data_IF_182490182442
#
_entry.id   IF_182490182442
#
_cell.length_a   1.000
_cell.length_b   1.000
_cell.length_c   1.000
_cell.angle_alpha   90.00
_cell.angle_beta   90.00
_cell.angle_gamma   90.00
#
_symmetry.space_group_name_H-M   'P 1'
#
loop_
_entity.id
_entity.type
_entity.pdbx_description
1 polymer ?
#
# COMPACT_ATOMS: atom_id res chain seq x y z
N UNK A 1 -3.10 -28.36 24.42
CA UNK A 1 -3.11 -26.88 24.16
C UNK A 1 -3.23 -25.52 25.07
N UNK A 2 -2.29 -25.39 25.76
CA UNK A 2 -2.00 -24.88 26.84
C UNK A 2 -2.77 -23.37 26.74
N UNK A 3 -4.20 -23.41 27.83
CA UNK A 3 -5.17 -21.97 27.81
C UNK A 3 -4.35 -20.63 27.78
N UNK A 4 -3.19 -20.71 27.89
CA UNK A 4 -2.32 -19.33 27.69
C UNK A 4 -2.66 -19.40 26.07
N UNK A 5 -1.82 -20.34 25.61
CA UNK A 5 -1.99 -20.35 23.88
C UNK A 5 -3.06 -19.97 23.21
N UNK A 6 -4.32 -20.60 24.26
CA UNK A 6 -5.37 -20.07 23.26
C UNK A 6 -5.70 -18.98 23.35
N UNK A 7 -6.08 -18.05 24.63
CA UNK A 7 -6.04 -17.10 24.63
C UNK A 7 -5.66 -16.23 24.14
N UNK A 8 -4.11 -15.97 23.67
CA UNK A 8 -2.96 -15.84 22.86
C UNK A 8 -3.37 -15.62 21.44
N UNK A 9 -3.53 -16.72 21.10
CA UNK A 9 -4.34 -17.04 19.69
C UNK A 9 -5.86 -16.41 19.65
N UNK A 10 -6.85 -16.12 20.25
CA UNK A 10 -7.44 -15.78 20.40
C UNK A 10 -7.50 -13.99 20.39
N UNK A 11 -6.72 -13.61 20.81
CA UNK A 11 -6.41 -12.34 21.58
C UNK A 11 -5.96 -11.70 19.97
N UNK A 12 -5.14 -12.36 19.50
CA UNK A 12 -4.29 -12.27 17.91
C UNK A 12 -5.43 -12.73 16.92
N UNK A 13 -6.31 -13.25 17.08
CA UNK A 13 -7.29 -13.56 15.62
C UNK A 13 -8.66 -12.13 15.84
N UNK A 14 -8.94 -11.35 17.16
CA UNK A 14 -9.53 -10.72 17.05
C UNK A 14 -9.20 -9.23 16.26
N UNK A 15 -7.85 -8.99 16.95
CA UNK A 15 -7.01 -7.80 16.39
C UNK A 15 -6.46 -7.90 14.83
N UNK A 16 -6.43 -9.14 14.30
CA UNK A 16 -6.32 -9.37 12.80
C UNK A 16 -7.33 -8.79 12.14
N UNK A 17 -8.77 -9.74 12.51
CA UNK A 17 -10.22 -8.94 11.92
C UNK A 17 -10.30 -7.77 12.32
N UNK A 18 -9.79 -7.19 13.17
CA UNK A 18 -10.54 -5.53 13.36
C UNK A 18 -9.50 -4.96 12.64
N UNK A 19 -7.97 -5.53 12.61
CA UNK A 19 -7.45 -4.67 11.10
C UNK A 19 -8.01 -4.62 9.75
N UNK A 20 -8.78 -5.97 9.16
CA UNK A 20 -9.32 -6.39 7.81
C UNK A 20 -10.21 -5.29 7.99
N UNK A 21 -10.84 -5.32 8.94
CA UNK A 21 -12.50 -4.27 9.44
C UNK A 21 -12.04 -2.89 8.97
N UNK A 22 -11.37 -2.10 9.57
CA UNK A 22 -10.80 -0.87 9.55
C UNK A 22 -10.66 -0.68 7.79
N UNK A 23 -10.03 -1.45 7.00
CA UNK A 23 -9.71 -1.52 5.60
C UNK A 23 -10.54 -1.61 5.17
N UNK A 24 -11.77 -2.05 5.30
CA UNK A 24 -13.10 -3.04 4.80
C UNK A 24 -13.84 -1.23 4.85
N UNK A 25 -13.79 -0.15 6.34
CA UNK A 25 -14.46 0.79 6.26
C UNK A 25 -13.43 1.66 5.39
N UNK A 26 -12.50 1.86 4.84
CA UNK A 26 -12.25 2.79 3.84
C UNK A 26 -12.41 3.04 2.60
N UNK A 27 -12.84 1.38 2.29
CA UNK A 27 -12.90 1.45 1.13
C UNK A 27 -14.68 1.50 0.61
N UNK A 28 -15.22 1.30 2.04
CA UNK A 28 -16.88 1.93 1.93
C UNK A 28 -17.00 3.27 1.91
N UNK A 29 -16.21 4.09 2.78
CA UNK A 29 -16.44 5.74 2.42
C UNK A 29 -15.67 5.67 1.65
N UNK A 30 -14.30 5.79 0.90
CA UNK A 30 -14.12 6.02 -0.61
C UNK A 30 -15.35 5.60 -1.57
N UNK A 31 -16.15 4.48 -1.80
CA UNK A 31 -17.31 4.36 -2.80
C UNK A 31 -18.09 5.37 -2.62
N UNK A 32 -18.44 5.50 -0.80
CA UNK A 32 -19.68 6.86 -0.54
C UNK A 32 -19.41 8.05 -1.09
N UNK A 33 -17.93 8.23 -1.39
CA UNK A 33 -17.40 9.86 -1.67
C UNK A 33 -17.26 10.10 0.12
N UNK A 34 -16.97 9.67 0.62
CA UNK A 34 -17.11 10.58 2.42
C UNK A 34 -15.17 9.66 3.07
N UNK A 35 -14.50 9.96 2.19
CA UNK A 35 -13.15 9.40 2.44
C UNK A 35 -12.42 10.56 3.33
N UNK A 36 -13.12 11.63 2.80
CA UNK A 36 -12.79 13.39 3.65
C UNK A 36 -13.74 13.95 3.75
N UNK A 37 -14.43 13.62 4.82
CA UNK A 37 -15.68 13.75 5.61
C UNK A 37 -15.53 15.73 5.72
N UNK A 38 -14.11 16.59 5.90
CA UNK A 38 -14.11 17.76 6.07
C UNK A 38 -14.34 19.02 5.41
N UNK A 39 -14.42 18.94 4.06
CA UNK A 39 -13.86 19.94 3.19
C UNK A 39 -14.75 20.40 2.15
N UNK A 40 -15.90 19.55 1.61
CA UNK A 40 -16.67 19.53 0.28
C UNK A 40 -17.73 19.44 0.03
N UNK A 41 -18.35 20.81 -0.64
CA UNK A 41 -20.11 20.70 -0.63
C UNK A 41 -20.45 20.38 -2.27
N UNK A 42 -19.80 19.58 -2.90
CA UNK A 42 -19.84 19.08 -3.85
C UNK A 42 -20.95 17.55 -4.24
N UNK A 43 -22.13 17.45 -5.14
CA UNK A 43 -23.14 16.29 -5.44
C UNK A 43 -22.29 15.18 -4.77
N UNK A 44 -22.85 14.54 -4.22
CA UNK A 44 -21.87 13.18 -3.27
C UNK A 44 -21.72 11.90 -4.30
N UNK A 45 -22.09 11.67 -5.96
CA UNK A 45 -21.91 11.04 -6.96
C UNK A 45 -20.59 11.45 -7.40
N UNK A 46 -20.64 12.93 -7.55
CA UNK A 46 -19.17 13.35 -8.05
C UNK A 46 -17.93 12.49 -7.55
N UNK A 47 -17.91 12.25 -6.03
CA UNK A 47 -16.68 12.00 -5.21
C UNK A 47 -16.38 10.55 -4.84
N UNK A 48 -17.14 9.82 -5.57
CA UNK A 48 -16.82 8.33 -5.61
C UNK A 48 -15.90 7.52 -6.22
N UNK A 49 -15.35 6.89 -5.71
CA UNK A 49 -13.95 6.22 -5.91
C UNK A 49 -13.99 4.89 -5.72
N UNK A 50 -13.68 4.01 -6.76
CA UNK A 50 -13.81 2.73 -6.83
C UNK A 50 -12.25 1.87 -6.41
N UNK A 51 -11.79 1.52 -5.18
CA UNK A 51 -10.50 0.72 -5.67
C UNK A 51 -10.52 -0.49 -6.24
N UNK A 52 -9.70 -0.73 -6.43
CA UNK A 52 -9.22 -1.86 -7.79
C UNK A 52 -9.86 -3.29 -6.85
N UNK A 53 -9.68 -3.29 -5.37
CA UNK A 53 -9.96 -4.40 -4.72
C UNK A 53 -11.24 -4.35 -4.36
N UNK A 54 -11.85 -3.62 -4.37
CA UNK A 54 -13.66 -3.30 -4.62
C UNK A 54 -14.34 -4.20 -5.69
N UNK A 55 -13.54 -3.58 -6.67
CA UNK A 55 -13.72 -3.92 -8.79
C UNK A 55 -13.45 -5.26 -8.49
N UNK A 56 -12.34 -5.87 -7.80
CA UNK A 56 -12.34 -7.39 -7.75
C UNK A 56 -13.58 -7.88 -7.12
N UNK A 57 -13.58 -7.42 -6.01
CA UNK A 57 -14.88 -8.22 -4.86
C UNK A 57 -16.21 -8.16 -5.92
N UNK A 58 -16.28 -7.45 -6.59
CA UNK A 58 -17.51 -6.80 -7.33
C UNK A 58 -17.56 -8.23 -8.56
N UNK A 59 -16.20 -8.48 -9.24
CA UNK A 59 -16.08 -8.59 -10.15
C UNK A 59 -15.96 -11.04 -9.69
N UNK A 60 -15.83 -10.74 -8.45
CA UNK A 60 -15.79 -12.33 -8.02
C UNK A 60 -17.28 -12.67 -7.53
N UNK A 61 -18.01 -11.68 -7.11
CA UNK A 61 -19.27 -12.08 -6.41
C UNK A 61 -20.43 -11.75 -7.98
N UNK A 62 -20.60 -11.26 -8.95
CA UNK A 62 -20.93 -11.58 -10.60
C UNK A 62 -20.49 -12.80 -10.64
N UNK A 63 -18.98 -13.59 -11.10
CA UNK A 63 -18.85 -14.25 -11.32
C UNK A 63 -19.51 -16.00 -10.32
N UNK A 64 -19.88 -15.42 -8.81
CA UNK A 64 -20.62 -16.45 -8.42
C UNK A 64 -22.46 -16.38 -8.72
N UNK A 65 -22.68 -15.37 -8.72
CA UNK A 65 -23.81 -15.40 -9.39
C UNK A 65 -24.23 -15.69 -10.57
N UNK A 66 -23.52 -15.31 -11.74
CA UNK A 66 -23.54 -15.85 -13.24
C UNK A 66 -23.53 -17.27 -13.40
N UNK A 67 -22.66 -18.33 -12.17
CA UNK A 67 -22.54 -19.92 -12.38
C UNK A 67 -24.02 -20.83 -11.47
N UNK A 68 -24.64 -19.77 -10.79
CA UNK A 68 -25.76 -20.25 -10.26
C UNK A 68 -26.77 -20.19 -11.41
N UNK A 69 -27.09 -19.46 -12.47
CA UNK A 69 -28.22 -19.35 -13.18
C UNK A 69 -27.27 -19.87 -14.91
N UNK A 70 -27.45 -21.52 -14.42
CA UNK A 70 -26.85 -22.37 -15.76
C UNK A 70 -28.10 -21.84 -16.98
N UNK A 71 -26.95 -22.07 -18.08
CA UNK A 71 -27.58 -22.51 -19.43
C UNK A 71 -27.85 -21.02 -20.33
N UNK A 72 -27.24 -21.27 -21.88
CA UNK A 72 -27.79 -20.41 -22.78
C UNK A 72 -28.11 -19.48 -22.82
N UNK A 73 -26.51 -18.20 -23.19
CA UNK A 73 -26.76 -17.49 -24.11
C UNK A 73 -25.17 -16.91 -24.58
N UNK A 74 -24.46 -16.95 -25.55
CA UNK A 74 -23.15 -16.69 -26.42
C UNK A 74 -23.56 -15.10 -26.56
N UNK A 75 -23.74 -14.56 -26.37
CA UNK A 75 -23.58 -12.96 -27.21
C UNK A 75 -22.67 -11.91 -25.72
N UNK A 76 -21.51 -12.05 -25.90
CA UNK A 76 -20.30 -10.69 -25.25
C UNK A 76 -20.63 -10.02 -25.63
N UNK A 77 -21.80 -8.99 -25.58
CA UNK A 77 -21.82 -7.40 -25.70
C UNK A 77 -21.49 -7.15 -24.05
N UNK A 78 -20.36 -5.99 -24.14
CA UNK A 78 -19.91 -5.39 -22.78
C UNK A 78 -21.30 -4.62 -22.40
N UNK A 79 -22.16 -5.21 -21.34
CA UNK A 79 -23.47 -4.34 -20.97
C UNK A 79 -23.12 -3.27 -19.96
N UNK A 80 -23.51 -2.17 -21.00
CA UNK A 80 -23.65 -1.14 -19.94
C UNK A 80 -24.11 -1.31 -18.86
N UNK A 81 -24.10 -1.93 -17.63
CA UNK A 81 -25.13 -1.83 -16.69
C UNK A 81 -24.99 -0.41 -15.72
N UNK A 82 -26.13 -0.05 -15.60
CA UNK A 82 -26.27 1.53 -15.31
C UNK A 82 -25.44 1.82 -13.36
N UNK A 83 -24.51 2.35 -13.79
CA UNK A 83 -23.45 2.40 -12.80
C UNK A 83 -24.31 2.61 -11.49
N UNK A 84 -25.38 3.23 -11.56
CA UNK A 84 -25.86 3.33 -10.11
C UNK A 84 -26.37 2.17 -9.14
N UNK A 85 -27.11 0.94 -10.38
CA UNK A 85 -27.10 -0.24 -9.44
C UNK A 85 -26.01 -1.17 -9.39
N UNK A 86 -24.83 -0.75 -9.89
CA UNK A 86 -23.61 -1.10 -9.41
C UNK A 86 -23.07 -0.98 -8.50
N UNK A 87 -23.17 0.44 -7.69
CA UNK A 87 -22.85 1.19 -6.64
C UNK A 87 -23.53 0.72 -4.98
N UNK A 88 -24.95 0.46 -5.16
CA UNK A 88 -25.89 0.00 -4.34
C UNK A 88 -25.65 -1.59 -4.00
N UNK A 89 -25.10 -1.88 -5.15
CA UNK A 89 -24.69 -3.62 -5.14
C UNK A 89 -23.35 -3.84 -3.95
N UNK A 90 -22.71 -2.48 -4.53
CA UNK A 90 -21.14 -2.90 -4.19
C UNK A 90 -21.05 -2.13 -2.24
N UNK A 91 -21.70 -1.24 -2.10
CA UNK A 91 -22.69 -0.39 -0.90
C UNK A 91 -22.76 -2.18 0.00
N UNK A 92 -23.65 -2.65 -0.32
CA UNK A 92 -24.23 -3.42 0.19
C UNK A 92 -23.45 -5.25 0.54
N UNK A 93 -22.96 -5.31 -0.61
CA UNK A 93 -21.42 -5.89 -0.11
C UNK A 93 -20.35 -6.16 0.82
N UNK A 94 -19.75 -4.27 0.75
CA UNK A 94 -18.92 -3.86 1.81
C UNK A 94 -19.80 -4.03 3.22
N UNK A 95 -20.77 -3.31 3.41
CA UNK A 95 -21.77 -3.68 4.42
C UNK A 95 -21.97 -5.07 5.25
N UNK A 96 -22.65 -6.25 4.08
CA UNK A 96 -22.55 -7.45 4.30
C UNK A 96 -20.97 -7.96 5.37
N UNK A 97 -19.96 -7.66 4.11
CA UNK A 97 -18.75 -8.50 4.77
C UNK A 97 -17.90 -7.67 6.42
N UNK A 98 -18.33 -6.36 6.33
CA UNK A 98 -18.28 -5.45 7.42
C UNK A 98 -18.98 -6.27 9.07
N UNK A 99 -20.30 -6.77 8.77
CA UNK A 99 -21.18 -7.35 9.57
C UNK A 99 -20.74 -8.73 9.74
N UNK A 100 -19.62 -9.33 9.11
CA UNK A 100 -19.59 -10.81 8.99
C UNK A 100 -18.15 -10.60 10.23
N UNK A 101 -17.98 -9.84 9.34
CA UNK A 101 -16.25 -9.32 10.49
C UNK A 101 -16.53 -8.65 11.78
N UNK A 102 -17.38 -7.90 12.29
CA UNK A 102 -18.24 -7.51 13.14
C UNK A 102 -18.59 -8.82 14.50
N UNK A 103 -19.60 -9.79 13.54
CA UNK A 103 -19.89 -10.93 14.49
C UNK A 103 -18.61 -12.02 14.65
N UNK A 104 -17.35 -11.74 13.44
CA UNK A 104 -16.40 -12.60 14.30
C UNK A 104 -15.94 -12.32 15.44
N UNK A 105 -15.49 -11.17 15.44
CA UNK A 105 -15.08 -10.52 16.54
C UNK A 105 -15.73 -10.82 17.68
N UNK A 106 -17.06 -10.76 17.42
CA UNK A 106 -18.03 -11.02 18.98
C UNK A 106 -17.93 -11.95 19.20
N UNK A 107 -17.98 -13.09 18.51
CA UNK A 107 -17.50 -14.55 18.69
C UNK A 107 -16.34 -14.93 19.45
N UNK A 108 -15.09 -14.03 19.16
CA UNK A 108 -13.87 -14.44 19.57
C UNK A 108 -13.87 -13.87 20.89
N UNK A 109 -13.84 -12.81 21.35
CA UNK A 109 -14.41 -12.19 22.37
C UNK A 109 -15.30 -12.50 23.12
N UNK A 110 -16.27 -13.07 23.11
CA UNK A 110 -16.92 -14.50 24.08
C UNK A 110 -16.27 -15.43 24.39
N UNK A 111 -15.23 -16.40 23.75
CA UNK A 111 -14.64 -17.66 23.41
C UNK A 111 -13.43 -16.96 24.49
N UNK A 112 -12.82 -15.87 24.31
CA UNK A 112 -11.93 -15.40 25.37
C UNK A 112 -12.60 -14.71 26.39
N UNK A 113 -13.17 -14.51 26.95
CA UNK A 113 -14.06 -14.53 27.99
C UNK A 113 -14.83 -15.65 28.59
N UNK A 114 -15.03 -16.67 28.28
CA UNK A 114 -15.12 -17.94 28.75
C UNK A 114 -14.20 -18.41 29.16
N UNK A 115 -12.73 -18.39 27.97
CA UNK A 115 -11.30 -19.17 28.72
C UNK A 115 -11.11 -18.35 30.07
N UNK A 116 -11.13 -17.25 29.90
CA UNK A 116 -10.40 -16.04 30.95
C UNK A 116 -11.73 -16.53 32.42
N UNK A 117 -12.61 -16.61 32.62
CA UNK A 117 -13.57 -16.66 33.45
C UNK A 117 -13.03 -18.22 34.16
N UNK A 118 -12.89 -19.40 33.59
CA UNK A 118 -12.76 -20.52 33.53
C UNK A 118 -11.31 -21.18 34.15
N UNK A 119 -9.84 -20.00 33.84
CA UNK A 119 -9.17 -20.38 34.31
C UNK A 119 -8.32 -19.58 35.75
N UNK A 120 -8.39 -20.83 36.74
CA UNK A 120 -7.85 -20.24 37.96
C UNK A 120 -6.73 -19.30 38.04
N UNK A 121 -6.65 -18.66 38.96
CA UNK A 121 -5.78 -17.81 38.78
C UNK A 121 -5.51 -16.65 38.33
N UNK A 122 -6.22 -16.42 36.73
CA UNK A 122 -5.78 -15.50 36.25
C UNK A 122 -5.78 -14.17 36.50
N UNK A 123 -5.35 -12.97 36.08
CA UNK A 123 -4.43 -11.80 36.60
C UNK A 123 -4.63 -10.21 35.39
N UNK A 124 -4.30 -9.37 35.74
CA UNK A 124 -5.26 -8.47 34.73
C UNK A 124 -3.19 -8.56 34.33
N UNK A 125 -2.43 -8.89 35.54
CA UNK A 125 -0.79 -8.71 34.78
C UNK A 125 -0.64 -10.34 33.56
N UNK A 126 -1.40 -10.89 33.97
CA UNK A 126 -1.22 -12.24 32.72
C UNK A 126 -2.16 -11.62 31.42
N UNK A 127 -3.15 -10.82 31.77
CA UNK A 127 -3.63 -10.81 30.38
C UNK A 127 -2.45 -9.45 29.45
N UNK A 128 -2.31 -8.24 30.38
CA UNK A 128 -1.04 -7.94 30.09
C UNK A 128 0.00 -8.34 29.27
N UNK A 129 0.27 -9.09 29.69
CA UNK A 129 1.62 -9.79 29.84
C UNK A 129 1.34 -10.57 27.64
N UNK A 130 0.43 -11.27 28.12
CA UNK A 130 -0.57 -11.42 26.71
C UNK A 130 -0.25 -10.83 25.54
N UNK A 131 -0.94 -9.68 25.90
CA UNK A 131 -1.44 -8.30 25.14
C UNK A 131 -0.40 -8.18 24.60
N UNK A 132 0.74 -7.58 25.33
CA UNK A 132 1.91 -7.11 25.01
C UNK A 132 2.96 -8.22 23.87
N UNK A 133 2.88 -9.25 24.48
CA UNK A 133 3.71 -10.12 23.58
C UNK A 133 2.51 -10.47 22.35
N UNK A 134 1.32 -10.33 22.09
CA UNK A 134 0.64 -10.38 20.80
C UNK A 134 0.91 -8.91 20.05
N UNK A 135 0.80 -7.85 20.84
CA UNK A 135 1.19 -6.75 19.63
C UNK A 135 2.70 -6.89 19.24
N UNK A 136 3.50 -7.22 20.42
CA UNK A 136 4.89 -6.67 19.69
C UNK A 136 5.26 -7.95 18.81
N UNK A 137 4.89 -9.21 18.42
CA UNK A 137 5.60 -10.31 17.95
C UNK A 137 4.04 -11.06 17.08
N UNK A 138 2.94 -10.26 17.11
CA UNK A 138 1.82 -10.74 16.19
C UNK A 138 1.53 -9.45 15.37
N UNK A 139 0.96 -9.02 15.97
CA UNK A 139 0.18 -7.86 14.85
C UNK A 139 1.10 -6.79 14.17
N UNK A 140 2.25 -6.03 15.38
CA UNK A 140 2.99 -4.95 14.64
C UNK A 140 3.41 -5.04 13.35
N UNK A 141 3.60 -5.96 12.28
CA UNK A 141 3.79 -5.89 10.92
C UNK A 141 2.33 -5.73 10.01
N UNK A 142 1.22 -6.72 10.74
CA UNK A 142 0.11 -6.18 10.12
C UNK A 142 -0.30 -5.12 10.51
N UNK A 143 -0.42 -3.94 11.76
CA UNK A 143 -0.39 -2.92 11.74
C UNK A 143 0.40 -2.01 10.72
N UNK A 144 1.68 -1.90 11.01
CA UNK A 144 2.19 -1.78 9.48
C UNK A 144 1.89 -1.36 7.97
N UNK A 145 1.37 -2.81 7.85
CA UNK A 145 0.96 -3.20 6.29
C UNK A 145 -0.31 -2.71 6.43
N UNK A 146 -1.81 -2.46 7.31
CA UNK A 146 -2.60 -1.94 7.85
C UNK A 146 -2.59 -0.23 7.45
N UNK A 147 -1.65 0.35 7.82
CA UNK A 147 -1.46 1.90 7.92
C UNK A 147 -0.92 2.25 6.21
N UNK A 148 0.28 1.13 5.53
CA UNK A 148 0.38 1.68 4.56
C UNK A 148 -0.73 1.51 3.34
N UNK A 149 -2.28 0.46 3.72
CA UNK A 149 -2.67 0.49 3.16
C UNK A 149 -4.28 1.13 2.81
N UNK A 150 -3.96 1.79 4.22
CA UNK A 150 -4.99 2.82 4.32
C UNK A 150 -4.26 4.19 3.55
N UNK A 151 -3.36 4.49 3.66
CA UNK A 151 -2.60 5.40 3.15
C UNK A 151 -2.96 5.57 1.81
N UNK A 152 -2.57 4.36 1.09
CA UNK A 152 -2.46 4.05 -0.36
C UNK A 152 -3.80 4.26 -0.85
N UNK A 153 -5.03 4.06 0.02
CA UNK A 153 -6.57 4.15 -0.43
C UNK A 153 -6.62 5.41 0.00
N UNK A 154 -6.57 6.55 0.62
CA UNK A 154 -6.51 7.86 0.49
C UNK A 154 -5.59 8.20 -0.86
N UNK A 155 -4.18 7.96 -1.02
CA UNK A 155 -3.32 8.54 -2.44
C UNK A 155 -4.51 7.96 -3.24
N UNK A 156 -5.24 6.75 -3.77
CA UNK A 156 -5.65 6.81 -5.00
C UNK A 156 -7.01 7.30 -4.78
N UNK A 157 -7.91 7.45 -3.66
CA UNK A 157 -8.76 8.89 -3.43
C UNK A 157 -8.62 9.98 -3.88
N UNK A 158 -8.05 10.94 -3.51
CA UNK A 158 -7.37 11.70 -3.55
C UNK A 158 -6.71 12.51 -5.53
N UNK A 159 -5.93 11.02 -5.40
CA UNK A 159 -5.82 11.26 -7.33
C UNK A 159 -7.08 11.09 -8.30
N UNK A 160 -7.77 10.36 -8.38
CA UNK A 160 -9.16 10.53 -8.59
C UNK A 160 -10.43 11.74 -8.33
N UNK A 161 -10.16 12.55 -7.39
CA UNK A 161 -10.54 13.62 -6.94
C UNK A 161 -10.05 14.67 -7.92
N UNK A 162 -8.66 14.90 -7.70
CA UNK A 162 -8.38 16.26 -8.27
C UNK A 162 -8.27 15.85 -9.87
N UNK A 163 -8.08 14.51 -10.23
CA UNK A 163 -8.12 14.05 -12.12
C UNK A 163 -9.95 14.63 -12.24
N UNK A 164 -10.89 15.17 -11.27
CA UNK A 164 -12.59 15.27 -11.76
C UNK A 164 -12.38 16.80 -11.46
N UNK A 165 -11.76 17.08 -10.37
CA UNK A 165 -12.04 18.30 -10.24
C UNK A 165 -11.32 19.15 -11.42
N UNK A 166 -10.13 18.88 -12.17
CA UNK A 166 -9.10 18.85 -13.38
C UNK A 166 -10.08 19.10 -14.40
N UNK A 167 -11.02 18.07 -14.62
CA UNK A 167 -11.53 17.68 -16.19
C UNK A 167 -12.94 18.59 -15.98
N UNK A 168 -13.37 19.19 -14.51
CA UNK A 168 -14.18 20.01 -14.26
C UNK A 168 -13.71 21.50 -14.93
N UNK A 169 -12.73 22.37 -14.96
CA UNK A 169 -11.85 23.35 -15.42
C UNK A 169 -12.14 23.03 -16.78
N UNK A 170 -12.97 21.87 -17.73
CA UNK A 170 -12.46 21.76 -18.87
C UNK A 170 -11.59 22.17 -20.12
N UNK A 171 -10.31 21.10 -19.38
CA UNK A 171 -9.17 21.58 -20.12
C UNK A 171 -9.26 20.92 -21.72
N UNK A 172 -8.30 21.91 -22.83
CA UNK A 172 -8.36 21.41 -23.68
C UNK A 172 -7.22 20.06 -24.18
N UNK A 173 -7.29 19.66 -24.78
CA UNK A 173 -6.23 18.26 -25.55
C UNK A 173 -4.87 18.70 -24.90
N UNK A 174 -4.59 19.88 -25.53
CA UNK A 174 -3.41 20.13 -25.16
C UNK A 174 -2.83 20.12 -23.84
N UNK A 175 -3.67 20.75 -22.76
CA UNK A 175 -3.69 21.05 -21.00
C UNK A 175 -3.52 19.22 -20.67
N UNK A 176 -4.83 18.70 -21.61
CA UNK A 176 -4.34 17.22 -20.89
C UNK A 176 -3.44 16.48 -21.22
N UNK A 177 -2.71 16.28 -22.34
CA UNK A 177 -1.40 15.75 -23.11
C UNK A 177 -0.19 16.12 -21.98
N UNK A 178 -0.69 17.85 -21.62
CA UNK A 178 0.23 17.90 -20.68
C UNK A 178 0.87 17.11 -19.27
N UNK A 179 -0.27 17.83 -18.77
CA UNK A 179 -1.09 17.05 -17.14
C UNK A 179 -0.38 15.75 -17.09
N UNK A 180 -0.61 14.62 -18.09
CA UNK A 180 -0.62 13.52 -18.42
C UNK A 180 0.89 12.72 -18.11
N UNK A 181 1.60 13.84 -19.44
CA UNK A 181 2.98 13.78 -19.75
C UNK A 181 4.12 14.16 -18.48
N UNK A 182 3.31 15.52 -17.64
CA UNK A 182 4.12 15.73 -16.49
C UNK A 182 4.07 14.30 -14.97
N UNK A 183 2.63 14.34 -15.11
CA UNK A 183 2.12 13.03 -14.17
C UNK A 183 3.16 11.56 -14.34
N UNK A 184 2.95 11.30 -15.67
CA UNK A 184 3.41 9.85 -16.10
C UNK A 184 5.60 10.24 -15.64
N UNK A 185 6.15 11.42 -15.92
CA UNK A 185 7.36 11.19 -16.08
C UNK A 185 7.74 11.92 -13.95
N UNK A 186 7.16 11.96 -13.55
CA UNK A 186 7.05 12.20 -12.16
C UNK A 186 6.69 11.28 -11.16
N UNK A 187 6.17 10.03 -11.89
CA UNK A 187 5.60 8.35 -11.15
C UNK A 187 7.20 7.87 -11.26
N UNK A 188 8.17 7.93 -12.64
CA UNK A 188 9.31 7.77 -12.95
C UNK A 188 10.13 7.83 -12.16
N UNK A 189 10.34 9.20 -12.23
CA UNK A 189 11.27 9.75 -11.38
C UNK A 189 11.03 9.48 -9.94
N UNK A 190 10.09 9.42 -9.21
CA UNK A 190 9.87 9.06 -7.90
C UNK A 190 10.24 7.37 -7.66
N UNK A 191 9.62 6.30 -8.79
CA UNK A 191 10.25 5.10 -8.51
C UNK A 191 11.57 5.09 -8.64
N UNK A 192 12.04 5.02 -9.67
CA UNK A 192 13.70 5.54 -9.19
C UNK A 192 14.59 5.96 -8.34
N UNK A 193 13.63 6.78 -7.77
CA UNK A 193 14.53 7.47 -6.37
C UNK A 193 14.62 6.47 -5.37
N UNK A 194 12.81 5.78 -5.19
CA UNK A 194 13.09 4.53 -4.40
C UNK A 194 13.71 3.96 -4.45
N UNK A 195 14.26 3.26 -5.75
CA UNK A 195 14.77 1.82 -6.06
C UNK A 195 16.21 2.22 -5.62
N UNK A 196 17.02 3.71 -5.45
CA UNK A 196 18.41 4.16 -5.68
C UNK A 196 18.09 3.72 -4.00
N UNK A 197 17.37 4.95 -3.36
CA UNK A 197 17.11 4.66 -2.08
C UNK A 197 17.33 3.35 -1.58
N UNK A 198 16.09 2.42 -1.43
CA UNK A 198 16.32 1.21 -0.65
C UNK A 198 17.48 0.29 -1.27
N UNK A 199 18.51 0.47 -2.66
CA UNK A 199 19.70 -0.21 -2.63
C UNK A 199 21.07 0.94 -2.16
N UNK A 200 20.43 2.13 -1.18
CA UNK A 200 21.56 2.54 -0.59
C UNK A 200 21.19 2.37 0.75
N UNK A 201 19.89 1.93 1.33
CA UNK A 201 20.09 1.54 2.49
C UNK A 201 20.30 0.23 3.03
N UNK A 202 19.98 -0.92 1.87
CA UNK A 202 20.64 -1.90 1.81
C UNK A 202 22.15 -1.79 2.23
N UNK A 203 23.07 -1.10 1.40
CA UNK A 203 24.30 -1.31 1.97
C UNK A 203 24.62 -0.76 3.17
N UNK A 204 23.60 0.09 3.60
CA UNK A 204 24.34 1.01 4.84
C UNK A 204 23.73 0.00 6.18
N UNK A 205 23.11 -0.71 5.89
CA UNK A 205 22.03 -1.31 6.80
C UNK A 205 21.86 -2.38 7.08
N UNK A 206 22.80 -3.35 5.69
CA UNK A 206 23.47 -4.53 5.79
C UNK A 206 24.60 -4.62 6.80
N UNK A 207 24.10 -5.08 7.77
CA UNK A 207 25.03 -5.60 8.84
C UNK A 207 25.83 -6.95 8.14
N UNK A 208 26.84 -6.96 7.83
CA UNK A 208 27.52 -8.31 7.76
C UNK A 208 27.49 -8.73 8.64
N UNK A 209 26.74 -10.48 8.37
CA UNK A 209 26.19 -11.36 9.17
C UNK A 209 27.65 -11.62 10.06
N UNK A 210 27.34 -10.33 11.55
CA UNK A 210 28.46 -11.11 12.56
C UNK A 210 28.36 -12.91 12.68
N UNK A 211 29.87 -13.06 12.44
CA UNK A 211 29.68 -14.46 12.20
C UNK A 211 28.93 -15.61 12.71
N UNK A 212 28.55 -16.57 12.33
CA UNK A 212 28.17 -17.93 12.48
C UNK A 212 28.69 -18.03 13.81
N UNK A 213 27.42 -17.71 15.15
CA UNK A 213 27.94 -17.79 15.85
C UNK A 213 27.51 -19.33 15.98
N UNK A 214 28.57 -20.09 16.14
CA UNK A 214 28.52 -21.74 16.39
C UNK A 214 28.09 -22.13 17.36
N UNK A 215 27.01 -22.03 18.17
CA UNK A 215 26.40 -22.82 19.20
C UNK A 215 25.63 -24.04 19.06
N UNK A 216 26.54 -24.83 18.92
CA UNK A 216 26.01 -26.44 19.25
C UNK A 216 25.93 -27.33 18.02
N UNK A 217 26.31 -27.73 17.51
CA UNK A 217 26.45 -29.59 17.03
C UNK A 217 28.19 -29.73 16.59
N UNK A 218 27.89 -30.99 17.21
CA UNK A 218 29.38 -31.43 17.22
C UNK A 218 30.06 -31.45 15.57
N UNK A 219 30.63 -30.97 14.81
CA UNK A 219 31.80 -30.93 13.62
C UNK A 219 33.40 -31.14 13.88
N UNK A 220 33.58 -32.37 13.13
CA UNK A 220 34.92 -32.29 13.48
C UNK A 220 35.92 -31.10 13.35
N UNK A 221 37.04 -30.76 14.29
CA UNK A 221 37.71 -29.45 13.93
C UNK A 221 38.24 -29.81 12.78
N UNK A 222 37.73 -28.90 12.04
CA UNK A 222 39.03 -27.77 11.18
C UNK A 222 39.88 -27.80 11.27
N UNK A 223 41.00 -28.05 10.26
CA UNK A 223 42.35 -27.49 10.43
C UNK A 223 42.70 -25.67 10.58
N UNK A 224 43.33 -25.51 11.42
CA UNK A 224 43.60 -23.74 11.41
C UNK A 224 43.65 -23.19 9.70
N UNK A 225 43.94 -24.18 9.04
CA UNK A 225 44.41 -23.81 7.80
C UNK A 225 43.16 -23.58 6.70
N UNK A 226 42.14 -24.64 7.51
CA UNK A 226 40.91 -24.30 6.89
C UNK A 226 40.18 -23.25 6.99
N UNK A 227 40.26 -23.21 8.55
CA UNK A 227 39.71 -21.95 9.29
C UNK A 227 40.16 -20.67 8.36
N UNK A 228 41.12 -20.64 8.25
CA UNK A 228 41.75 -18.68 7.41
C UNK A 228 41.45 -19.09 5.62
N UNK A 229 41.38 -20.41 5.20
CA UNK A 229 40.84 -20.42 4.25
C UNK A 229 39.57 -20.00 3.96
N UNK A 230 38.27 -20.43 4.84
CA UNK A 230 37.36 -20.29 4.65
C UNK A 230 37.05 -18.49 5.31
N UNK A 231 37.14 -18.15 6.07
CA UNK A 231 37.25 -17.08 6.64
C UNK A 231 37.85 -15.95 5.35
N UNK A 232 38.84 -16.27 3.87
CA UNK A 232 39.09 -15.41 3.08
C UNK A 232 38.25 -15.73 1.95
N UNK A 233 37.71 -16.66 1.82
CA UNK A 233 36.24 -17.11 0.55
C UNK A 233 35.59 -16.39 0.84
N UNK A 234 35.05 -16.20 2.61
CA UNK A 234 34.00 -15.42 3.02
C UNK A 234 33.87 -13.88 2.68
N UNK A 235 35.23 -13.39 3.01
CA UNK A 235 35.84 -12.30 2.66
C UNK A 235 35.63 -11.79 1.52
N UNK A 236 36.53 -12.97 0.48
CA UNK A 236 36.15 -12.37 -1.08
C UNK A 236 34.75 -12.05 -1.59
N UNK A 237 33.62 -12.60 -0.94
CA UNK A 237 32.41 -12.95 -1.38
C UNK A 237 31.97 -11.60 -0.73
N UNK A 238 32.32 -11.71 0.41
CA UNK A 238 31.10 -10.27 1.36
C UNK A 238 32.32 -9.08 -0.14
N UNK A 239 33.39 -8.91 0.05
CA UNK A 239 33.97 -7.51 -0.93
C UNK A 239 32.97 -8.14 -2.97
N UNK A 240 32.61 -9.44 -3.00
CA UNK A 240 32.28 -8.93 -4.26
C UNK A 240 30.98 -8.64 -4.26
N UNK A 241 29.96 -9.37 -3.28
CA UNK A 241 28.94 -8.73 -2.91
C UNK A 241 28.58 -7.04 -2.91
N UNK A 242 29.45 -6.41 -2.39
CA UNK A 242 29.78 -5.07 -2.30
C UNK A 242 29.79 -4.46 -3.57
N UNK A 243 30.78 -4.86 -4.06
CA UNK A 243 31.50 -4.24 -5.60
C UNK A 243 30.36 -4.13 -6.26
N UNK A 244 29.34 -5.47 -6.38
CA UNK A 244 28.06 -5.73 -7.22
C UNK A 244 27.08 -4.39 -7.18
N UNK A 245 26.78 -4.38 -5.60
CA UNK A 245 26.46 -3.40 -4.97
C UNK A 245 26.31 -1.99 -5.37
N UNK A 246 27.56 -1.50 -5.33
CA UNK A 246 28.37 0.14 -5.71
C UNK A 246 27.99 0.25 -7.27
N UNK A 247 28.24 -0.80 -8.41
CA UNK A 247 27.77 -0.74 -9.40
C UNK A 247 25.91 -0.52 -9.78
N UNK A 248 25.47 -1.57 -9.02
CA UNK A 248 23.67 -1.64 -8.94
C UNK A 248 23.65 0.11 -8.16
N UNK A 249 23.79 0.65 -7.48
CA UNK A 249 23.41 1.52 -6.95
C UNK A 249 24.36 3.04 -8.14
N UNK A 250 24.76 2.76 -9.10
CA UNK A 250 25.72 3.90 -9.96
C UNK A 250 24.30 3.63 -11.07
N UNK A 251 24.13 2.50 -11.28
CA UNK A 251 23.06 2.07 -12.33
C UNK A 251 21.58 2.23 -11.90
N UNK A 252 21.16 2.79 -10.92
CA UNK A 252 20.30 3.44 -10.58
C UNK A 252 20.07 4.57 -10.18
N UNK A 253 20.97 5.36 -9.88
CA UNK A 253 22.16 6.87 -9.76
C UNK A 253 21.57 7.17 -11.46
N UNK A 254 22.09 6.88 -12.32
CA UNK A 254 21.97 7.50 -13.68
C UNK A 254 20.60 6.97 -13.88
N UNK A 255 20.11 6.30 -13.65
CA UNK A 255 18.44 6.19 -13.98
C UNK A 255 17.65 6.78 -13.28
N UNK A 256 17.49 7.34 -11.97
CA UNK A 256 17.36 8.54 -11.42
C UNK A 256 17.54 9.71 -12.33
N UNK A 257 18.54 10.18 -11.94
CA UNK A 257 19.04 11.80 -13.02
C UNK A 257 18.52 11.84 -14.40
N UNK A 258 18.31 10.33 -14.93
CA UNK A 258 17.62 10.74 -15.92
C UNK A 258 15.94 10.96 -15.94
N UNK A 259 15.64 10.58 -15.54
CA UNK A 259 13.86 10.54 -14.97
C UNK A 259 13.93 11.88 -14.38
N UNK A 260 14.96 12.24 -13.53
CA UNK A 260 14.80 13.19 -12.95
C UNK A 260 14.62 14.79 -14.03
N UNK A 261 16.17 14.45 -15.08
CA UNK A 261 16.14 15.31 -16.42
C UNK A 261 14.68 15.48 -17.50
N UNK A 262 14.29 14.56 -17.19
CA UNK A 262 13.08 14.62 -17.91
C UNK A 262 12.04 14.99 -18.09
N UNK A 263 12.05 15.01 -16.43
CA UNK A 263 10.52 15.34 -15.57
C UNK A 263 10.85 17.01 -15.55
N UNK A 264 12.07 17.81 -15.56
CA UNK A 264 12.43 18.98 -15.22
C UNK A 264 12.55 19.78 -16.60
N UNK A 265 12.37 18.91 -17.33
CA UNK A 265 12.28 19.44 -19.05
C UNK A 265 11.00 19.53 -19.58
N UNK A 266 10.31 18.38 -19.20
CA UNK A 266 8.60 18.83 -18.87
C UNK A 266 8.12 19.77 -18.30
N UNK A 267 8.30 19.96 -17.04
CA UNK A 267 8.00 21.03 -16.16
C UNK A 267 8.68 22.45 -17.03
N UNK A 268 9.43 22.60 -17.02
CA UNK A 268 10.04 23.75 -17.43
C UNK A 268 9.23 24.20 -18.90
N UNK A 269 8.93 23.35 -19.64
CA UNK A 269 8.02 23.26 -21.08
C UNK A 269 6.28 23.72 -20.33
N UNK A 270 6.20 23.13 -19.58
CA UNK A 270 4.67 23.64 -18.84
C UNK A 270 4.71 24.78 -18.71
N UNK A 271 5.76 25.59 -18.08
CA UNK A 271 5.89 26.96 -17.44
C UNK A 271 6.11 28.02 -18.60
N UNK A 272 6.95 27.47 -19.28
CA UNK A 272 6.64 28.13 -20.51
C UNK A 272 5.94 28.66 -21.01
N UNK A 273 4.69 27.72 -21.51
CA UNK A 273 3.44 27.72 -21.78
C UNK A 273 2.22 28.26 -21.21
N UNK A 274 2.76 28.26 -19.75
CA UNK A 274 1.83 28.94 -18.67
C UNK A 274 2.35 30.60 -19.10
N UNK A 275 3.16 30.90 -19.12
CA UNK A 275 3.85 32.56 -19.62
C UNK A 275 2.96 32.71 -20.57
N UNK A 276 3.31 32.34 -21.90
CA UNK A 276 2.69 32.38 -23.31
C UNK A 276 1.17 32.32 -23.20
N UNK A 277 0.26 33.63 -22.71
CA UNK A 277 -1.20 33.13 -22.70
C UNK A 277 -1.88 33.29 -24.22
N UNK A 278 -1.21 32.78 -25.14
CA UNK A 278 -1.71 33.00 -26.62
C UNK A 278 -2.93 31.99 -26.15
N UNK A 279 -4.17 32.37 -27.16
CA UNK A 279 -5.82 32.09 -27.07
C UNK A 279 -5.98 30.56 -26.66
N UNK A 280 -5.45 29.61 -27.10
CA UNK A 280 -5.45 28.16 -26.68
C UNK A 280 -4.60 27.08 -26.41
N UNK A 281 -3.69 27.73 -25.62
CA UNK A 281 -2.74 26.95 -25.18
C UNK A 281 -1.87 27.40 -23.78
N UNK A 282 -2.51 29.07 -23.35
CA UNK A 282 -2.08 29.24 -22.04
C UNK A 282 -2.64 28.20 -20.89
N UNK A 283 -1.93 27.70 -19.82
CA UNK A 283 -2.32 27.36 -18.67
C UNK A 283 -3.44 28.45 -17.40
N UNK A 284 -4.34 27.60 -17.01
CA UNK A 284 -5.00 28.54 -15.98
C UNK A 284 -4.37 28.43 -15.23
N UNK A 285 -4.30 29.28 -13.94
CA UNK A 285 -3.74 29.31 -12.66
C UNK A 285 -4.24 28.19 -11.49
N UNK A 286 -5.93 28.05 -12.24
CA UNK A 286 -6.40 26.74 -11.31
C UNK A 286 -6.30 25.39 -11.86
N UNK A 287 -5.85 25.41 -13.21
CA UNK A 287 -4.99 23.86 -13.83
C UNK A 287 -3.95 23.70 -13.03
N UNK A 288 -2.82 25.02 -13.69
CA UNK A 288 -1.32 24.69 -12.82
C UNK A 288 -1.52 24.08 -11.25
N UNK A 289 -2.54 25.10 -10.52
CA UNK A 289 -2.59 24.17 -9.00
C UNK A 289 -2.93 22.84 -9.09
N UNK A 290 -4.01 22.33 -9.89
CA UNK A 290 -4.20 20.96 -9.90
C UNK A 290 -3.58 20.01 -9.83
N UNK A 291 -2.85 20.38 -10.96
CA UNK A 291 -1.71 19.71 -11.44
C UNK A 291 -0.74 19.53 -10.58
N UNK A 292 0.11 20.64 -9.58
CA UNK A 292 0.93 20.75 -8.38
C UNK A 292 0.80 19.98 -7.46
N UNK A 293 -0.80 20.13 -6.87
CA UNK A 293 -1.23 18.93 -6.19
C UNK A 293 -1.01 17.50 -6.57
N UNK A 294 -1.70 17.20 -7.81
CA UNK A 294 -1.35 15.73 -8.23
C UNK A 294 -0.10 15.72 -8.24
N UNK A 295 1.03 16.18 -8.65
CA UNK A 295 2.60 15.90 -8.64
C UNK A 295 2.88 15.39 -6.82
N UNK A 296 2.58 16.46 -6.17
CA UNK A 296 2.51 16.03 -4.80
C UNK A 296 1.88 14.80 -4.05
N UNK A 297 0.77 14.46 -4.24
CA UNK A 297 -0.23 13.39 -4.10
C UNK A 297 1.10 12.37 -4.41
N UNK A 298 1.40 12.58 -6.15
CA UNK A 298 2.49 11.52 -6.02
C UNK A 298 4.01 11.09 -5.44
N UNK A 299 4.74 12.16 -5.07
CA UNK A 299 5.72 12.05 -4.07
C UNK A 299 5.12 11.90 -2.33
N UNK A 300 4.54 12.45 -2.32
CA UNK A 300 3.81 12.05 -0.93
C UNK A 300 3.70 9.74 -1.06
N UNK A 301 2.91 9.66 -2.10
CA UNK A 301 2.41 8.34 -1.85
C UNK A 301 3.41 7.30 -1.95
N UNK A 302 4.71 7.92 -2.94
CA UNK A 302 6.24 7.47 -2.80
C UNK A 302 7.02 7.61 -1.52
N UNK A 303 6.93 8.10 -1.35
CA UNK A 303 7.46 8.42 0.39
C UNK A 303 7.02 7.18 1.42
N UNK A 304 5.53 6.96 1.26
CA UNK A 304 4.66 6.25 2.41
C UNK A 304 5.29 5.09 2.09
N UNK A 305 5.21 4.61 0.58
CA UNK A 305 5.82 3.24 0.35
C UNK A 305 7.29 2.80 0.74
N UNK A 306 7.82 4.25 0.28
CA UNK A 306 9.62 3.92 0.87
C UNK A 306 9.49 3.46 2.53
N UNK A 307 9.00 4.42 3.45
CA UNK A 307 8.83 4.64 4.61
C UNK A 307 8.23 3.18 5.39
N UNK A 308 7.38 2.32 4.50
CA UNK A 308 7.15 0.81 4.68
C UNK A 308 7.97 0.32 4.69
N UNK A 309 8.62 0.26 3.45
CA UNK A 309 10.04 -0.95 3.23
C UNK A 309 11.03 -0.74 3.86
N UNK A 310 11.35 0.22 4.35
CA UNK A 310 12.42 0.14 5.18
C UNK A 310 12.00 -0.38 6.41
N UNK A 311 11.25 -0.43 7.22
CA UNK A 311 10.51 -0.02 8.31
C UNK A 311 10.03 -1.59 8.51
N UNK A 312 10.12 -2.68 7.66
CA UNK A 312 9.66 -3.83 7.73
C UNK A 312 10.50 -4.76 7.06
#
# INVERSE_FOLDING_TARGET
>A
MNDIQQMTLLMHQITTVQIDREIMKAYLHSVKGTLREAECHFIEVGRRFWPMQVQSLMLTQHKLTMNDTDTTSKTTTPMEIDTKNQQIICENLLNEHLQKKKRQIEYYEKELDEKQSTLIRFTSTIQEAIEIHVQKYGIKALEMKRDLKLALIHYDYDSEMLQREYFQEQPNNYQIEVAKCLSTAKVEVEKSKRTLLELKYRVFYSKPSDSFDSSGTLMPTLNHDDQRLFDKHEKAIQRRKLDLMTVKIAEAETKFYQCLKRFDHELATMWNNHRDLVKNQGMTTTLTNLIENRLKNITDRWREIYNYRINN
#
